data_IF_525444456101
#
_entry.id   IF_525444456101
#
_cell.length_a   1.000
_cell.length_b   1.000
_cell.length_c   1.000
_cell.angle_alpha   90.00
_cell.angle_beta   90.00
_cell.angle_gamma   90.00
#
_symmetry.space_group_name_H-M   'P 1'
#
loop_
_entity.id
_entity.type
_entity.pdbx_description
1 polymer ?
#
# COMPACT_ATOMS: atom_id res chain seq x y z
N UNK A 1 0.89 -18.93 8.52
CA UNK A 1 2.57 -19.92 7.86
C UNK A 1 1.89 -20.78 6.99
N UNK A 2 0.87 -21.34 7.02
CA UNK A 2 1.09 -21.53 5.15
C UNK A 2 1.00 -20.58 3.97
N UNK A 3 0.91 -19.01 3.85
CA UNK A 3 0.42 -18.30 2.96
C UNK A 3 1.81 -17.54 2.73
N UNK A 4 2.74 -17.22 3.99
CA UNK A 4 3.88 -16.75 3.56
C UNK A 4 5.06 -18.10 2.87
N UNK A 5 4.79 -19.28 2.55
CA UNK A 5 5.37 -20.38 1.93
C UNK A 5 4.95 -19.79 0.71
N UNK A 6 3.79 -20.23 0.43
CA UNK A 6 3.10 -19.70 -1.18
C UNK A 6 3.55 -18.74 -1.78
N UNK A 7 3.78 -17.50 -0.84
CA UNK A 7 4.25 -16.20 -1.40
C UNK A 7 5.63 -16.48 -1.70
N UNK A 8 6.93 -16.66 -1.06
CA UNK A 8 7.91 -17.15 -1.33
C UNK A 8 8.00 -17.91 -2.85
N UNK A 9 7.14 -19.29 -2.98
CA UNK A 9 7.25 -19.94 -3.69
C UNK A 9 6.83 -19.19 -4.99
N UNK A 10 5.87 -18.42 -5.40
CA UNK A 10 5.47 -17.44 -6.03
C UNK A 10 6.62 -16.71 -6.66
N UNK A 11 7.02 -16.15 -5.50
CA UNK A 11 8.57 -14.85 -5.79
C UNK A 11 9.28 -15.35 -6.63
N UNK A 12 9.64 -16.53 -6.33
CA UNK A 12 10.99 -17.29 -7.23
C UNK A 12 10.50 -16.93 -8.68
N UNK A 13 9.01 -17.16 -9.45
CA UNK A 13 9.13 -16.84 -10.60
C UNK A 13 9.02 -15.47 -10.85
N UNK A 14 9.12 -14.40 -10.81
CA UNK A 14 8.69 -13.13 -10.64
C UNK A 14 10.12 -12.76 -10.49
N UNK A 15 10.83 -11.39 -12.38
CA UNK A 15 11.59 -10.90 -11.84
C UNK A 15 11.26 -9.03 -11.85
N UNK A 16 12.25 -8.40 -11.39
CA UNK A 16 12.13 -7.07 -11.20
C UNK A 16 12.37 -6.55 -12.48
N UNK A 17 10.38 -5.41 -12.86
CA UNK A 17 10.34 -5.36 -14.31
C UNK A 17 11.55 -4.06 -14.40
N UNK A 18 12.18 -3.49 -14.00
CA UNK A 18 13.28 -2.33 -13.84
C UNK A 18 14.69 -2.70 -14.28
N UNK A 19 15.03 -3.90 -13.18
CA UNK A 19 16.75 -4.22 -13.68
C UNK A 19 16.73 -6.30 -13.73
N UNK A 20 15.46 -6.60 -13.93
CA UNK A 20 15.50 -7.70 -14.33
C UNK A 20 16.08 -9.04 -13.51
N UNK A 21 16.18 -8.24 -12.45
CA UNK A 21 16.33 -8.64 -11.10
C UNK A 21 15.62 -10.21 -10.53
N UNK A 22 16.22 -10.87 -9.46
CA UNK A 22 15.03 -11.99 -9.09
C UNK A 22 14.37 -10.72 -7.44
N UNK A 23 13.36 -11.53 -7.69
CA UNK A 23 12.52 -11.54 -6.32
C UNK A 23 12.03 -11.77 -5.18
N UNK A 24 12.61 -13.12 -5.48
CA UNK A 24 12.91 -14.17 -4.53
C UNK A 24 13.49 -13.76 -3.00
N UNK A 25 13.79 -12.60 -3.05
CA UNK A 25 14.89 -12.16 -1.82
C UNK A 25 14.14 -10.70 -1.57
N UNK A 26 12.84 -10.67 -2.23
CA UNK A 26 12.24 -8.87 -2.27
C UNK A 26 11.69 -8.82 -0.18
N UNK A 27 12.14 -7.93 0.02
CA UNK A 27 11.49 -7.12 0.86
C UNK A 27 9.84 -7.16 1.09
N UNK A 28 8.94 -7.75 1.63
CA UNK A 28 7.45 -8.37 0.75
C UNK A 28 6.86 -6.87 2.23
N UNK A 29 5.43 -6.28 2.04
CA UNK A 29 4.66 -5.90 2.58
C UNK A 29 3.09 -5.80 2.38
N UNK A 30 2.69 -6.97 2.89
CA UNK A 30 1.07 -7.48 2.40
C UNK A 30 0.32 -6.10 2.67
N UNK A 31 -0.46 -5.70 1.40
CA UNK A 31 -1.34 -4.67 1.10
C UNK A 31 -2.74 -5.18 1.63
N UNK A 32 -3.15 -6.68 1.16
CA UNK A 32 -4.35 -7.16 1.45
C UNK A 32 -4.22 -8.62 1.02
N UNK A 33 -5.01 -9.23 2.12
CA UNK A 33 -5.10 -10.03 2.30
C UNK A 33 -6.67 -10.70 2.07
N UNK A 34 -7.04 -11.17 1.41
CA UNK A 34 -8.36 -11.89 1.24
C UNK A 34 -8.19 -13.46 0.80
N UNK A 35 -9.68 -14.49 0.97
CA UNK A 35 -9.45 -15.30 0.92
C UNK A 35 -9.44 -16.07 -0.12
N UNK A 36 -9.39 -14.85 -1.96
CA UNK A 36 -9.29 -15.64 -2.52
C UNK A 36 -8.20 -14.86 -3.44
N UNK A 37 -7.52 -13.89 -2.80
CA UNK A 37 -6.51 -12.88 -3.14
C UNK A 37 -5.63 -12.63 -2.20
N UNK A 38 -4.05 -12.98 -2.66
CA UNK A 38 -2.93 -12.35 -1.69
C UNK A 38 -2.45 -10.94 -2.50
N UNK A 39 -2.44 -9.94 -2.00
CA UNK A 39 -2.06 -8.67 -2.71
C UNK A 39 -0.63 -7.91 -1.64
N UNK A 40 0.54 -8.16 -2.25
CA UNK A 40 1.69 -8.02 -1.91
C UNK A 40 2.32 -6.99 -2.68
N UNK A 41 3.32 -5.79 -1.38
CA UNK A 41 4.37 -5.01 -2.44
C UNK A 41 5.29 -5.83 -2.20
N UNK A 42 5.94 -5.71 -3.07
CA UNK A 42 7.82 -6.41 -3.17
C UNK A 42 8.58 -5.31 -3.63
N UNK A 43 9.59 -5.02 -2.82
CA UNK A 43 10.88 -4.37 -3.29
C UNK A 43 11.94 -4.99 -3.66
N UNK A 44 12.47 -4.64 -4.68
CA UNK A 44 13.36 -4.82 -5.21
C UNK A 44 14.71 -4.84 -4.87
N UNK A 45 15.78 -6.18 -4.48
CA UNK A 45 16.92 -5.97 -3.42
C UNK A 45 18.06 -5.50 -4.66
N UNK A 46 18.04 -5.15 -5.56
CA UNK A 46 18.98 -4.85 -6.48
C UNK A 46 19.07 -3.36 -6.34
N UNK A 47 17.68 -2.30 -7.07
CA UNK A 47 17.34 -1.51 -7.68
C UNK A 47 15.71 -0.72 -6.53
N UNK A 48 15.61 -1.18 -5.65
CA UNK A 48 14.44 -0.58 -4.81
C UNK A 48 13.05 -0.37 -5.59
N UNK A 49 13.31 -0.88 -7.20
CA UNK A 49 12.47 -0.45 -7.08
C UNK A 49 11.40 -1.64 -6.64
N UNK A 50 9.66 -1.00 -6.66
CA UNK A 50 8.51 -1.01 -5.95
C UNK A 50 7.64 -2.13 -7.26
N UNK A 51 7.18 -3.21 -6.82
CA UNK A 51 6.29 -3.80 -7.72
C UNK A 51 5.24 -4.30 -6.76
N UNK A 52 3.48 -4.42 -6.99
CA UNK A 52 2.64 -5.21 -6.61
C UNK A 52 2.56 -6.63 -7.22
N UNK A 53 2.49 -7.78 -6.26
CA UNK A 53 2.21 -8.90 -7.05
C UNK A 53 0.56 -9.41 -6.24
N UNK A 54 0.12 -10.13 -7.09
CA UNK A 54 -1.72 -10.48 -6.71
C UNK A 54 -1.15 -11.68 -6.76
N UNK A 55 -1.27 -12.45 -6.15
CA UNK A 55 -1.10 -14.15 -6.01
C UNK A 55 -3.09 -14.78 -5.44
N UNK A 56 -3.20 -15.44 -6.47
CA UNK A 56 -4.29 -16.17 -6.35
C UNK A 56 -4.44 -17.63 -6.32
N UNK A 57 -5.85 -18.56 -6.40
CA UNK A 57 -5.20 -19.67 -6.47
C UNK A 57 -5.78 -20.38 -8.12
N UNK A 58 -5.78 -19.28 -8.94
CA UNK A 58 -5.53 -19.60 -9.89
C UNK A 58 -4.35 -19.14 -10.86
N UNK A 59 -3.97 -18.82 -10.37
CA UNK A 59 -2.19 -17.96 -10.89
C UNK A 59 -1.65 -16.59 -9.91
N UNK A 60 -0.65 -16.06 -10.64
CA UNK A 60 -0.25 -15.18 -10.06
C UNK A 60 0.63 -14.03 -10.83
N UNK A 61 0.18 -12.74 -10.73
CA UNK A 61 0.53 -11.44 -11.76
C UNK A 61 1.49 -10.57 -10.67
N UNK A 62 2.52 -10.17 -11.51
CA UNK A 62 3.14 -8.86 -11.27
C UNK A 62 2.90 -7.59 -12.05
N UNK A 63 2.71 -6.44 -11.26
CA UNK A 63 2.68 -5.11 -12.15
C UNK A 63 3.42 -4.20 -11.35
N UNK A 64 4.35 -3.17 -11.94
CA UNK A 64 5.33 -2.13 -11.40
C UNK A 64 4.30 -1.36 -10.58
N UNK A 65 4.69 -1.01 -9.48
CA UNK A 65 4.04 0.16 -8.66
C UNK A 65 5.01 1.64 -8.92
N UNK A 66 4.23 2.05 -9.77
CA UNK A 66 4.72 3.83 -10.42
C UNK A 66 3.98 4.87 -9.55
N UNK A 67 4.11 4.86 -8.36
CA UNK A 67 3.40 6.13 -7.13
C UNK A 67 4.53 6.61 -6.69
N UNK A 68 4.27 7.39 -6.13
CA UNK A 68 4.93 8.36 -4.97
C UNK A 68 4.59 7.89 -3.78
N UNK A 69 3.46 6.99 -3.45
CA UNK A 69 2.75 6.30 -2.15
C UNK A 69 3.50 4.80 -2.16
N UNK A 70 4.49 4.71 -0.93
CA UNK A 70 4.75 3.69 -0.39
C UNK A 70 3.23 2.52 -0.35
N UNK A 71 4.00 1.38 0.17
CA UNK A 71 2.86 0.26 -0.20
C UNK A 71 1.88 0.37 1.15
N UNK A 72 2.30 1.03 2.55
CA UNK A 72 1.83 1.09 3.64
C UNK A 72 0.59 2.30 3.40
N UNK A 73 0.72 3.46 2.51
CA UNK A 73 0.25 4.88 2.36
C UNK A 73 -1.08 3.75 1.69
N UNK A 74 -0.81 3.16 0.52
CA UNK A 74 -1.58 2.34 -0.49
C UNK A 74 -2.42 1.56 0.52
N UNK A 75 -1.83 0.86 1.42
CA UNK A 75 -2.53 -0.39 2.39
C UNK A 75 -3.70 0.58 3.05
N UNK A 76 -3.00 1.96 3.67
CA UNK A 76 -3.93 2.89 4.38
C UNK A 76 -5.26 3.40 3.72
N UNK A 77 -4.93 3.70 2.57
CA UNK A 77 -6.07 4.13 1.44
C UNK A 77 -7.17 2.65 1.07
N UNK A 78 -6.78 1.68 1.25
CA UNK A 78 -7.38 0.52 0.67
C UNK A 78 -8.54 0.51 1.73
N UNK A 79 -8.48 0.65 3.35
CA UNK A 79 -9.17 0.45 4.32
C UNK A 79 -9.90 1.65 4.72
N UNK A 80 -9.65 3.07 3.84
CA UNK A 80 -10.34 3.91 4.30
C UNK A 80 -11.26 4.31 3.83
N UNK A 81 -12.70 5.06 4.14
CA UNK A 81 -13.99 5.05 3.60
C UNK A 81 -13.70 6.01 2.33
N UNK A 82 -14.71 5.82 1.24
CA UNK A 82 -14.63 6.58 0.44
C UNK A 82 -14.86 7.91 0.59
N UNK A 83 -14.26 8.97 -0.01
CA UNK A 83 -14.55 10.59 1.16
C UNK A 83 -15.72 10.63 0.23
N UNK A 84 -16.70 11.21 0.76
CA UNK A 84 -18.45 11.31 0.29
C UNK A 84 -18.55 12.84 0.05
N UNK A 85 -19.91 13.40 -0.47
CA UNK A 85 -20.07 14.75 -0.68
C UNK A 85 -20.07 16.07 0.64
N UNK A 86 -20.86 15.01 1.41
CA UNK A 86 -20.96 15.93 2.58
C UNK A 86 -19.67 15.80 3.45
N UNK A 87 -18.74 14.72 3.54
CA UNK A 87 -17.12 15.13 4.06
C UNK A 87 -16.24 16.40 3.29
N UNK A 88 -16.65 16.25 2.04
CA UNK A 88 -16.24 17.20 1.44
C UNK A 88 -16.76 19.11 1.41
N UNK A 89 -18.29 18.97 2.05
CA UNK A 89 -19.06 19.99 2.12
C UNK A 89 -18.57 20.60 3.65
N UNK A 90 -18.44 19.59 4.43
CA UNK A 90 -18.02 20.05 6.07
C UNK A 90 -16.64 20.37 6.26
N UNK A 91 -15.58 20.16 5.10
CA UNK A 91 -14.15 20.01 4.69
C UNK A 91 -14.09 21.82 4.12
N UNK A 92 -15.10 22.02 3.46
CA UNK A 92 -15.35 23.84 3.26
C UNK A 92 -15.77 24.50 4.31
N UNK A 93 -16.45 24.30 4.92
CA UNK A 93 -17.09 24.89 5.89
C UNK A 93 -16.09 25.24 6.87
N UNK A 94 -15.15 24.54 7.44
CA UNK A 94 -13.78 24.18 8.38
C UNK A 94 -12.69 25.07 7.96
N UNK A 95 -12.66 25.33 6.58
CA UNK A 95 -11.69 26.19 5.69
C UNK A 95 -12.31 27.37 5.69
N UNK A 96 -13.63 27.88 5.77
CA UNK A 96 -14.32 29.69 5.89
C UNK A 96 -13.66 29.99 7.06
N UNK A 97 -13.62 29.14 7.91
CA UNK A 97 -13.34 29.62 9.65
C UNK A 97 -11.62 29.45 10.27
N UNK A 98 -11.45 28.64 9.26
CA UNK A 98 -9.79 28.14 9.91
C UNK A 98 -8.96 27.84 8.39
N UNK A 99 -7.91 28.75 8.95
CA UNK A 99 -6.55 28.44 7.86
C UNK A 99 -6.55 26.66 8.22
N UNK A 100 -5.95 26.06 7.08
CA UNK A 100 -6.16 24.71 6.62
C UNK A 100 -5.04 24.18 7.31
N UNK A 101 -3.74 25.05 7.54
CA UNK A 101 -2.62 24.92 8.98
C UNK A 101 -3.10 24.49 9.93
N UNK A 102 -4.09 25.48 11.02
CA UNK A 102 -4.41 25.04 11.89
C UNK A 102 -5.16 24.45 12.10
N UNK A 103 -5.76 23.44 11.15
CA UNK A 103 -6.68 21.94 10.65
C UNK A 103 -5.43 21.03 11.22
N UNK A 104 -4.21 21.08 10.48
CA UNK A 104 -3.37 19.65 10.39
C UNK A 104 -2.62 19.63 11.36
N UNK A 105 -2.69 20.56 12.16
CA UNK A 105 -1.54 20.86 13.60
C UNK A 105 -2.16 20.53 14.58
N UNK A 106 -4.07 20.24 14.46
CA UNK A 106 -4.39 19.97 15.99
C UNK A 106 -4.42 18.28 15.83
N UNK A 107 -4.52 17.67 14.81
CA UNK A 107 -4.83 15.73 15.01
C UNK A 107 -2.54 15.22 15.80
N UNK A 108 -1.69 16.06 15.56
CA UNK A 108 -0.72 15.67 15.95
C UNK A 108 -0.48 15.88 17.18
N UNK A 109 -1.10 17.11 18.02
CA UNK A 109 -1.43 16.82 19.56
C UNK A 109 -1.75 15.97 20.29
N UNK A 110 -3.21 15.43 19.74
CA UNK A 110 -4.27 14.39 20.21
C UNK A 110 -3.36 13.20 20.13
N UNK A 111 -2.52 12.62 19.24
CA UNK A 111 -1.81 11.01 19.45
C UNK A 111 -0.76 11.16 20.56
N UNK A 112 -0.44 12.73 20.96
CA UNK A 112 0.88 12.24 22.13
C UNK A 112 0.31 12.41 23.78
N UNK A 113 -0.99 11.99 23.76
CA UNK A 113 -1.64 12.25 25.26
C UNK A 113 -2.23 10.95 25.09
N UNK A 114 -1.81 10.00 24.70
CA UNK A 114 -2.09 8.08 24.72
C UNK A 114 -1.55 7.10 24.78
#
# INVERSE_FOLDING_TARGET
>A
MLEQKLIKEHLQRFVCYKCGGSLEQAKLMTISDAPVAFVVAAVCPKCQSESVLTITAAGSGAMPLISDLSAEEIKKFMIEKSVTYDDLFSLHKLLEKKAIWNLLHKKEKNLENK
#
